data_IF_576468061066
#
_entry.id   IF_576468061066
#
_cell.length_a   1.000
_cell.length_b   1.000
_cell.length_c   1.000
_cell.angle_alpha   90.00
_cell.angle_beta   90.00
_cell.angle_gamma   90.00
#
_symmetry.space_group_name_H-M   'P 1'
#
loop_
_entity.id
_entity.type
_entity.pdbx_description
1 polymer ?
#
# COMPACT_ATOMS: atom_id res chain seq x y z
N UNK A 1 -12.77 3.79 38.12
CA UNK A 1 -13.29 4.78 36.78
C UNK A 1 -13.21 3.92 35.58
N UNK A 2 -14.08 3.09 34.86
CA UNK A 2 -13.46 1.97 33.98
C UNK A 2 -14.00 3.31 32.60
N UNK A 3 -12.74 3.36 31.55
CA UNK A 3 -12.98 3.39 30.61
C UNK A 3 -14.22 2.66 29.66
N UNK A 4 -15.48 3.31 28.66
CA UNK A 4 -16.21 2.23 28.13
C UNK A 4 -15.30 1.59 26.68
N UNK A 5 -15.24 0.51 26.79
CA UNK A 5 -14.79 -0.17 25.55
C UNK A 5 -15.87 0.55 24.28
N UNK A 6 -14.78 1.49 23.26
CA UNK A 6 -15.63 1.86 22.36
C UNK A 6 -15.79 1.00 21.33
N UNK A 7 -16.99 0.43 21.01
CA UNK A 7 -17.61 -0.51 20.29
C UNK A 7 -17.01 -0.39 18.61
N UNK A 8 -16.27 -1.65 18.67
CA UNK A 8 -15.43 -1.47 17.34
C UNK A 8 -15.84 -0.96 16.29
N UNK A 9 -16.52 0.90 15.81
CA UNK A 9 -17.33 0.58 14.11
C UNK A 9 -16.96 -0.15 13.18
N UNK A 10 -17.75 -1.32 12.88
CA UNK A 10 -17.47 -2.41 11.26
C UNK A 10 -17.95 -1.18 10.32
N UNK A 11 -16.15 -0.95 9.67
CA UNK A 11 -15.94 -0.08 8.76
C UNK A 11 -16.08 -0.86 7.83
N UNK A 12 -16.82 -0.89 6.26
CA UNK A 12 -16.52 -1.30 5.03
C UNK A 12 -15.20 -1.07 4.16
N UNK A 13 -14.50 -1.92 3.90
CA UNK A 13 -13.40 -1.46 3.47
C UNK A 13 -13.27 -1.87 2.01
N UNK A 14 -13.88 -2.94 1.74
CA UNK A 14 -13.73 -2.99 -0.13
C UNK A 14 -15.19 -3.67 -0.36
N UNK A 15 -15.54 -3.75 -1.14
CA UNK A 15 -16.49 -4.58 -2.26
C UNK A 15 -15.99 -5.47 -2.97
N UNK A 16 -16.12 -6.65 -3.17
CA UNK A 16 -15.94 -7.50 -4.75
C UNK A 16 -17.06 -8.29 -4.64
N UNK A 17 -17.54 -8.33 -5.87
CA UNK A 17 -18.52 -9.35 -6.68
C UNK A 17 -18.21 -10.09 -7.98
N UNK A 18 -17.57 -11.61 -7.38
CA UNK A 18 -17.45 -11.86 -7.99
C UNK A 18 -18.12 -13.46 -8.76
N UNK A 19 -17.93 -13.77 -9.98
CA UNK A 19 -19.04 -14.49 -10.96
C UNK A 19 -18.40 -16.20 -10.51
N UNK A 20 -19.96 -16.64 -11.21
CA UNK A 20 -19.54 -18.40 -10.58
C UNK A 20 -18.84 -19.20 -11.07
N UNK A 21 -17.73 -18.34 -12.22
CA UNK A 21 -16.15 -18.73 -12.80
C UNK A 21 -15.16 -17.92 -12.09
N UNK A 22 -15.54 -17.29 -11.13
CA UNK A 22 -13.77 -16.61 -10.06
C UNK A 22 -13.75 -15.23 -10.53
N UNK A 23 -14.41 -14.75 -11.39
CA UNK A 23 -14.12 -13.70 -12.48
C UNK A 23 -14.67 -12.70 -11.46
N UNK A 24 -13.85 -11.72 -11.28
CA UNK A 24 -14.26 -10.11 -10.70
C UNK A 24 -15.04 -9.31 -11.67
N UNK A 25 -16.48 -8.97 -11.23
CA UNK A 25 -17.13 -8.41 -12.34
C UNK A 25 -17.59 -6.89 -11.42
N UNK A 26 -17.28 -6.82 -10.74
CA UNK A 26 -17.34 -5.28 -9.98
C UNK A 26 -16.48 -5.78 -8.46
N UNK A 27 -15.88 -4.16 -8.05
CA UNK A 27 -14.65 -3.87 -7.16
C UNK A 27 -15.65 -2.29 -6.54
N UNK A 28 -14.91 -2.06 -5.61
CA UNK A 28 -15.45 -0.76 -4.80
C UNK A 28 -14.20 -0.67 -3.84
N UNK A 29 -13.48 0.38 -3.23
CA UNK A 29 -12.90 0.68 -2.09
C UNK A 29 -13.39 1.75 -1.25
N UNK A 30 -13.76 1.83 0.01
CA UNK A 30 -14.11 2.93 0.28
C UNK A 30 -12.81 4.01 0.99
N UNK A 31 -11.72 3.89 0.42
CA UNK A 31 -11.00 4.63 0.98
C UNK A 31 -10.44 5.25 -0.35
N UNK A 32 -10.39 6.76 0.00
CA UNK A 32 -9.99 7.65 -1.01
C UNK A 32 -8.99 7.08 -2.61
N UNK A 33 -9.38 7.66 -3.70
CA UNK A 33 -8.42 6.89 -4.63
C UNK A 33 -7.09 7.84 -5.15
N UNK A 34 -6.10 7.39 -4.67
CA UNK A 34 -4.84 8.38 -5.20
C UNK A 34 -4.04 6.77 -6.32
N UNK A 35 -4.43 6.88 -7.93
CA UNK A 35 -3.83 6.63 -8.59
C UNK A 35 -3.16 5.32 -8.88
N UNK A 36 -3.85 4.39 -8.96
CA UNK A 36 -3.17 2.95 -9.27
C UNK A 36 -1.92 3.08 -10.19
N UNK A 37 -0.33 3.08 -10.17
CA UNK A 37 0.44 3.04 -10.47
C UNK A 37 1.79 2.20 -10.41
N UNK A 38 1.88 1.47 -10.82
CA UNK A 38 3.32 0.70 -11.05
C UNK A 38 3.74 -0.32 -10.37
N UNK A 39 3.94 -1.39 -11.07
CA UNK A 39 4.66 -2.79 -10.60
C UNK A 39 6.17 -2.79 -9.92
N UNK A 40 6.52 -2.78 -8.94
CA UNK A 40 7.77 -3.18 -8.15
C UNK A 40 7.46 -1.58 -7.33
N UNK A 41 7.17 -1.98 -5.90
CA UNK A 41 7.29 -0.85 -4.71
C UNK A 41 7.84 -1.76 -3.75
N UNK A 42 9.22 -0.86 -3.35
CA UNK A 42 9.94 -0.74 -2.77
C UNK A 42 9.43 -1.20 -1.26
N UNK A 43 9.56 -2.13 -0.49
CA UNK A 43 8.95 -2.63 0.68
C UNK A 43 9.91 -2.59 1.70
N UNK A 44 9.51 -2.70 3.38
CA UNK A 44 10.24 -2.93 4.04
C UNK A 44 10.80 -4.79 4.69
N UNK A 45 11.43 -5.34 4.35
CA UNK A 45 12.03 -6.38 4.42
C UNK A 45 12.31 -6.75 6.01
N UNK A 46 13.18 -6.02 6.58
CA UNK A 46 12.87 -5.88 7.69
C UNK A 46 12.99 -5.11 9.30
N UNK A 47 13.24 -5.06 10.13
CA UNK A 47 13.01 -3.49 11.08
C UNK A 47 11.48 -2.74 11.21
N UNK A 48 10.82 -2.93 12.68
CA UNK A 48 9.43 -2.27 12.96
C UNK A 48 9.91 -1.23 14.15
N UNK A 49 9.34 -0.03 13.37
CA UNK A 49 9.64 1.35 14.79
C UNK A 49 8.39 2.09 13.93
N UNK A 50 7.70 2.77 15.23
CA UNK A 50 6.82 4.30 14.98
C UNK A 50 5.77 4.18 14.36
N UNK A 51 4.97 2.50 14.29
CA UNK A 51 4.24 2.18 13.74
C UNK A 51 4.43 1.71 11.84
N UNK A 52 5.78 1.82 11.36
CA UNK A 52 6.32 0.96 10.57
C UNK A 52 6.24 -0.54 10.87
N UNK A 53 5.70 -1.31 9.42
CA UNK A 53 5.82 -2.94 9.83
C UNK A 53 6.84 -3.07 8.51
N UNK A 54 7.16 -4.32 8.59
CA UNK A 54 7.84 -5.81 7.56
C UNK A 54 6.08 -5.59 6.40
N UNK A 55 6.51 -5.43 5.41
CA UNK A 55 5.43 -5.57 3.91
C UNK A 55 4.86 -3.78 4.04
N UNK A 56 5.62 -2.88 4.74
CA UNK A 56 4.92 -1.75 4.37
C UNK A 56 5.46 -1.06 2.85
N UNK A 57 5.46 -0.56 2.00
CA UNK A 57 5.78 0.21 0.91
C UNK A 57 6.05 1.25 1.32
N UNK A 58 7.15 1.90 0.44
CA UNK A 58 7.20 3.45 0.19
C UNK A 58 6.50 4.55 -0.20
N UNK A 59 5.51 5.07 -0.17
CA UNK A 59 4.34 5.73 -0.56
C UNK A 59 5.29 7.19 -1.04
N UNK A 60 6.08 8.16 0.38
CA UNK A 60 6.59 9.57 -0.22
C UNK A 60 7.99 9.48 0.07
N UNK A 61 8.60 10.16 -0.77
CA UNK A 61 9.96 10.49 0.06
C UNK A 61 9.87 12.10 0.27
N UNK A 62 10.57 13.06 1.41
CA UNK A 62 10.31 14.47 1.54
C UNK A 62 9.40 15.03 1.11
N UNK A 63 8.18 14.00 1.39
CA UNK A 63 6.79 15.13 1.35
C UNK A 63 5.78 14.67 -0.17
N UNK A 64 7.12 14.18 -0.94
CA UNK A 64 6.22 14.06 -2.25
C UNK A 64 6.33 12.44 -2.73
N UNK A 65 5.47 12.07 -3.54
CA UNK A 65 4.88 10.49 -3.94
C UNK A 65 5.75 10.18 -5.09
N UNK A 66 5.71 9.07 -4.34
CA UNK A 66 7.08 8.01 -4.92
C UNK A 66 5.99 7.10 -6.14
N UNK A 67 6.86 6.96 -7.40
CA UNK A 67 6.42 6.51 -8.37
C UNK A 67 7.13 5.24 -9.17
N UNK A 68 5.92 4.05 -8.18
CA UNK A 68 6.77 2.69 -7.95
C UNK A 68 7.89 2.50 -7.34
N UNK A 69 9.24 2.44 -7.82
CA UNK A 69 10.52 1.80 -7.44
C UNK A 69 11.31 3.41 -7.42
N UNK A 70 10.82 4.63 -7.92
CA UNK A 70 11.45 5.43 -8.56
C UNK A 70 11.03 6.48 -7.79
N UNK A 71 11.77 7.34 -6.98
CA UNK A 71 11.35 9.09 -6.76
C UNK A 71 10.58 9.64 -8.08
N UNK A 72 10.37 11.21 -7.41
CA UNK A 72 8.88 11.73 -8.22
C UNK A 72 10.22 12.20 -9.74
N UNK A 73 11.46 12.38 -9.14
CA UNK A 73 12.52 12.78 -10.09
C UNK A 73 12.78 11.95 -11.24
N UNK A 74 12.13 10.29 -11.19
CA UNK A 74 12.63 9.03 -11.97
C UNK A 74 14.45 8.69 -11.41
N UNK A 75 14.65 9.22 -10.16
CA UNK A 75 15.88 8.69 -9.68
C UNK A 75 15.55 7.06 -9.19
N UNK A 76 16.27 6.15 -9.11
CA UNK A 76 15.77 4.77 -8.17
C UNK A 76 15.65 4.95 -6.52
N UNK A 77 14.46 4.79 -5.75
CA UNK A 77 14.92 4.91 -4.41
C UNK A 77 15.94 4.47 -3.92
N UNK A 78 16.33 2.36 -3.95
CA UNK A 78 17.52 2.16 -3.23
C UNK A 78 18.89 2.58 -3.36
N UNK A 79 18.72 3.35 -4.93
CA UNK A 79 20.16 3.89 -5.61
C UNK A 79 20.22 5.57 -4.55
N UNK A 80 18.98 6.52 -4.33
CA UNK A 80 18.73 7.60 -3.66
C UNK A 80 19.31 7.60 -1.97
N UNK A 81 18.47 6.36 -1.22
CA UNK A 81 18.83 6.65 -0.15
C UNK A 81 20.25 5.08 0.37
N UNK A 82 20.83 5.20 -0.73
CA UNK A 82 22.72 4.47 -0.55
C UNK A 82 23.17 5.57 -0.30
N UNK A 83 22.95 6.90 -1.04
CA UNK A 83 24.21 8.32 -1.03
C UNK A 83 23.76 8.85 0.10
N UNK A 84 24.84 9.03 0.81
CA UNK A 84 24.62 9.75 2.32
C UNK A 84 24.75 11.15 2.09
N UNK A 85 24.46 11.52 0.98
CA UNK A 85 24.63 13.11 0.52
C UNK A 85 23.06 13.25 0.76
N UNK A 86 21.99 12.63 0.59
CA UNK A 86 20.81 12.89 0.40
C UNK A 86 20.23 12.61 1.95
N UNK A 87 20.96 12.68 3.20
CA UNK A 87 20.53 12.37 4.07
C UNK A 87 20.78 13.84 5.22
N UNK A 88 19.15 14.88 6.25
CA UNK A 88 18.37 13.74 6.52
C UNK A 88 17.20 13.55 5.30
N UNK A 89 16.86 11.98 5.35
CA UNK A 89 15.40 12.01 4.29
C UNK A 89 14.40 11.53 5.42
N UNK A 90 13.18 12.36 4.83
CA UNK A 90 11.64 12.06 5.63
C UNK A 90 11.29 10.80 4.68
N UNK A 91 10.58 9.57 5.03
CA UNK A 91 10.24 8.24 4.30
C UNK A 91 8.75 8.60 5.11
N UNK A 92 7.19 8.45 4.01
CA UNK A 92 6.48 8.08 4.72
C UNK A 92 6.25 6.10 4.13
N UNK A 93 5.80 5.22 4.93
CA UNK A 93 5.66 3.98 4.88
C UNK A 93 3.95 4.14 5.04
N UNK A 94 3.23 2.72 4.29
CA UNK A 94 1.98 2.49 4.83
C UNK A 94 2.19 1.02 3.93
N UNK A 95 0.96 0.72 4.21
CA UNK A 95 0.17 -0.35 3.14
C UNK A 95 0.48 -0.61 1.82
N UNK A 96 0.96 -1.32 0.56
CA UNK A 96 0.75 -1.07 -0.33
C UNK A 96 -0.72 -1.09 -0.59
N UNK A 97 -1.11 -0.51 -1.93
CA UNK A 97 -2.19 -0.83 -2.35
C UNK A 97 -2.44 -2.10 -3.23
N UNK A 98 -3.17 -2.79 -3.61
CA UNK A 98 -3.83 -3.69 -4.37
C UNK A 98 -4.12 -3.08 -5.88
N UNK A 99 -3.17 -3.67 -6.90
CA UNK A 99 -3.24 -3.15 -7.94
C UNK A 99 -4.71 -3.87 -8.96
N UNK A 100 -5.19 -3.50 -9.73
CA UNK A 100 -5.95 -4.39 -10.81
C UNK A 100 -5.89 -5.64 -10.41
N UNK A 101 -4.82 -6.00 -10.74
CA UNK A 101 -4.41 -7.64 -11.27
C UNK A 101 -4.14 -8.52 -10.21
N UNK A 102 -4.01 -8.00 -9.37
CA UNK A 102 -3.70 -8.46 -7.94
C UNK A 102 -4.99 -8.25 -6.92
N UNK A 103 -6.01 -7.69 -7.74
CA UNK A 103 -7.56 -7.82 -7.08
C UNK A 103 -8.22 -8.94 -7.62
N UNK A 104 -7.87 -9.16 -9.14
CA UNK A 104 -8.10 -10.09 -9.86
C UNK A 104 -8.02 -11.51 -9.65
N UNK A 105 -6.63 -11.81 -9.15
CA UNK A 105 -6.12 -12.89 -8.65
C UNK A 105 -6.33 -13.26 -7.47
N UNK A 106 -6.68 -12.22 -6.38
CA UNK A 106 -7.54 -12.59 -4.93
C UNK A 106 -8.63 -13.17 -4.98
N UNK A 107 -9.70 -12.39 -5.89
CA UNK A 107 -10.82 -13.02 -6.55
C UNK A 107 -10.70 -13.94 -6.91
N UNK A 108 -10.32 -14.40 -7.44
CA UNK A 108 -9.79 -15.83 -8.48
C UNK A 108 -9.27 -16.78 -7.36
N UNK A 109 -8.61 -16.54 -6.18
CA UNK A 109 -7.95 -17.20 -5.07
C UNK A 109 -9.05 -17.45 -4.49
N UNK A 110 -10.41 -16.72 -4.02
CA UNK A 110 -11.19 -17.04 -3.35
C UNK A 110 -12.66 -17.96 -3.41
N UNK A 111 -12.63 -17.79 -4.96
CA UNK A 111 -13.22 -18.93 -5.52
C UNK A 111 -13.35 -20.40 -5.47
N UNK A 112 -11.71 -20.59 -5.56
CA UNK A 112 -11.50 -22.42 -4.93
C UNK A 112 -11.54 -22.75 -4.22
#
# INVERSE_FOLDING_TARGET
MTAPLTGRKMAIFSVYVVNKAGGLIYQYDNYVPRSEIHDEKVVVSFGQRDGIRVGHAVLSINGVDVNGKYTAEGKEILEYLKDPVNYPVSIRFGRPRLTSNEKLMLASMFHS
#
